data_IF_839106308412
#
_entry.id   IF_839106308412
#
_cell.length_a   1.000
_cell.length_b   1.000
_cell.length_c   1.000
_cell.angle_alpha   90.00
_cell.angle_beta   90.00
_cell.angle_gamma   90.00
#
_symmetry.space_group_name_H-M   'P 1'
#
loop_
_entity.id
_entity.type
_entity.pdbx_description
1 polymer ?
#
# COMPACT_ATOMS: atom_id res chain seq x y z
N UNK A 1 56.01 20.94 33.57
CA UNK A 1 54.93 20.87 33.79
C UNK A 1 54.36 19.82 32.55
N UNK A 2 53.99 18.47 33.35
CA UNK A 2 53.13 17.31 32.35
C UNK A 2 51.95 17.77 31.96
N UNK A 3 51.69 17.48 30.65
CA UNK A 3 50.43 16.67 30.62
C UNK A 3 50.44 16.06 29.15
N UNK A 4 50.93 14.83 28.42
CA UNK A 4 50.79 13.66 27.50
C UNK A 4 49.39 13.03 28.08
N UNK A 5 48.05 13.76 27.20
CA UNK A 5 47.26 12.87 27.73
C UNK A 5 46.83 12.45 26.51
N UNK A 6 46.66 10.33 25.84
CA UNK A 6 47.17 10.11 24.95
C UNK A 6 45.57 8.82 25.51
N UNK A 7 44.86 9.48 24.94
CA UNK A 7 43.33 8.36 24.79
C UNK A 7 43.45 8.20 23.32
N UNK A 8 43.69 7.57 22.54
CA UNK A 8 43.66 7.04 21.36
C UNK A 8 42.96 5.61 20.45
N UNK A 9 44.01 4.58 21.35
CA UNK A 9 43.73 3.24 20.48
C UNK A 9 42.75 2.52 20.68
N UNK A 10 41.78 2.80 22.07
CA UNK A 10 40.45 2.30 22.68
C UNK A 10 39.26 2.59 21.87
N UNK A 11 39.33 4.19 21.35
CA UNK A 11 38.06 4.80 21.16
C UNK A 11 38.22 5.01 19.62
N UNK A 12 39.18 4.68 18.60
CA UNK A 12 39.38 3.80 17.42
C UNK A 12 38.76 2.11 17.46
N UNK A 13 39.59 1.65 18.09
CA UNK A 13 38.97 -0.10 17.97
C UNK A 13 37.43 0.21 18.34
N UNK A 14 36.16 0.87 19.02
CA UNK A 14 35.20 0.98 19.50
C UNK A 14 34.30 1.87 18.17
N UNK A 15 34.81 2.78 17.77
CA UNK A 15 34.22 3.22 16.33
C UNK A 15 34.61 2.21 15.16
N UNK A 16 35.42 1.24 15.12
CA UNK A 16 35.75 0.37 14.21
C UNK A 16 34.37 -0.66 14.27
N UNK A 17 34.81 -1.37 15.73
CA UNK A 17 33.24 -2.23 15.91
C UNK A 17 31.81 -1.99 15.74
N UNK A 18 31.58 -0.85 15.85
CA UNK A 18 30.34 0.05 15.70
C UNK A 18 30.16 -0.11 14.10
N UNK A 19 31.01 0.54 13.27
CA UNK A 19 30.70 0.25 11.81
C UNK A 19 30.61 -0.90 11.29
N UNK A 20 31.44 -1.82 11.72
CA UNK A 20 30.93 -3.36 11.39
C UNK A 20 30.09 -3.51 11.63
N UNK A 21 28.99 -3.53 12.56
CA UNK A 21 28.04 -3.53 13.06
C UNK A 21 26.96 -2.93 12.02
N UNK A 22 26.96 -1.74 11.93
CA UNK A 22 26.33 -1.02 11.14
C UNK A 22 26.49 -1.59 9.74
N UNK A 23 27.61 -2.04 9.32
CA UNK A 23 27.54 -2.41 8.10
C UNK A 23 26.91 -3.91 7.43
N UNK A 24 26.85 -4.72 8.82
CA UNK A 24 26.36 -6.21 9.03
C UNK A 24 25.17 -6.18 9.27
N UNK A 25 24.75 -4.80 9.62
CA UNK A 25 22.94 -4.84 9.96
C UNK A 25 22.42 -4.43 8.16
N UNK A 26 22.99 -3.67 7.75
CA UNK A 26 22.82 -3.07 6.20
C UNK A 26 22.50 -4.20 5.46
N UNK A 27 24.05 -4.81 5.26
CA UNK A 27 23.96 -6.10 4.68
C UNK A 27 22.72 -7.11 4.96
N UNK A 28 22.17 -7.09 6.03
CA UNK A 28 20.62 -8.52 6.64
C UNK A 28 19.91 -7.59 5.75
N UNK A 29 19.45 -6.28 6.11
CA UNK A 29 18.77 -5.69 5.31
C UNK A 29 18.49 -5.47 3.77
N UNK A 30 19.70 -5.60 3.24
CA UNK A 30 19.27 -5.72 1.94
C UNK A 30 19.39 -7.20 1.58
N UNK A 31 19.47 -8.08 2.51
CA UNK A 31 19.57 -9.64 2.19
C UNK A 31 17.61 -9.95 2.42
N UNK A 32 17.17 -9.25 3.23
CA UNK A 32 15.82 -9.63 4.01
C UNK A 32 14.90 -8.51 3.34
N UNK A 33 15.52 -8.06 2.42
CA UNK A 33 14.21 -6.69 1.93
C UNK A 33 13.15 -6.84 1.55
N UNK A 34 13.11 -7.77 0.87
CA UNK A 34 11.28 -8.29 0.51
C UNK A 34 10.55 -8.55 1.65
N UNK A 35 11.04 -9.58 2.90
CA UNK A 35 10.67 -9.62 4.20
C UNK A 35 10.21 -8.21 4.92
N UNK A 36 11.30 -6.90 4.90
CA UNK A 36 10.80 -6.12 5.66
C UNK A 36 9.58 -5.24 4.71
N UNK A 37 10.25 -5.16 3.58
CA UNK A 37 8.84 -4.43 2.62
C UNK A 37 7.33 -5.20 2.79
N UNK A 38 7.46 -6.47 3.15
CA UNK A 38 6.47 -7.21 3.23
C UNK A 38 5.56 -7.05 4.05
N UNK A 39 6.26 -6.93 5.31
CA UNK A 39 5.82 -6.94 6.99
C UNK A 39 5.45 -5.44 7.25
N UNK A 40 6.56 -4.23 6.71
CA UNK A 40 6.09 -2.91 6.85
C UNK A 40 4.93 -2.13 6.18
N UNK A 41 4.86 -2.52 4.80
CA UNK A 41 3.58 -2.72 3.96
C UNK A 41 2.59 -3.86 4.23
N UNK A 42 2.58 -4.96 4.98
CA UNK A 42 1.49 -5.60 5.24
C UNK A 42 0.92 -4.76 6.55
N UNK A 43 1.52 -3.68 7.52
CA UNK A 43 1.06 -3.06 8.22
C UNK A 43 0.55 -2.43 7.91
N UNK A 44 1.05 -1.36 7.33
CA UNK A 44 -0.06 -0.18 6.62
C UNK A 44 -1.26 -0.63 5.56
N UNK A 45 -1.26 -1.78 5.24
CA UNK A 45 -2.51 -2.51 4.67
C UNK A 45 -3.54 -3.16 5.28
N UNK A 46 -3.14 -3.42 6.94
CA UNK A 46 -3.82 -3.99 8.33
C UNK A 46 -4.37 -2.40 8.58
N UNK A 47 -3.43 -1.75 8.86
CA UNK A 47 -4.16 -0.34 9.95
C UNK A 47 -5.43 0.10 9.40
N UNK A 48 -5.29 0.45 8.53
CA UNK A 48 -6.90 1.31 7.94
C UNK A 48 -8.02 0.08 8.30
N UNK A 49 -7.83 -1.00 8.23
CA UNK A 49 -9.10 -2.33 8.94
C UNK A 49 -9.23 -1.89 10.48
N UNK A 50 -8.07 -1.08 11.34
CA UNK A 50 -8.05 -1.38 12.60
C UNK A 50 -9.36 0.14 12.75
N UNK A 51 -9.26 1.19 12.09
CA UNK A 51 -9.84 2.18 12.74
C UNK A 51 -11.45 1.61 12.59
N UNK A 52 -11.72 1.21 11.95
CA UNK A 52 -13.27 0.41 12.36
C UNK A 52 -13.43 -0.08 13.78
N UNK A 53 -12.37 -1.06 13.94
CA UNK A 53 -12.33 -1.78 15.26
C UNK A 53 -12.27 -0.95 16.42
N UNK A 54 -11.62 -0.05 16.05
CA UNK A 54 -11.44 1.13 17.11
C UNK A 54 -12.92 1.58 17.60
N UNK A 55 -13.39 2.17 16.05
CA UNK A 55 -14.79 2.82 16.57
C UNK A 55 -15.79 1.70 17.25
N UNK A 56 -15.55 0.73 16.57
CA UNK A 56 -16.63 -0.49 17.24
C UNK A 56 -16.62 -0.73 19.01
N UNK A 57 -15.27 -0.32 19.24
CA UNK A 57 -15.02 -0.13 20.85
C UNK A 57 -15.21 1.05 21.65
N UNK A 58 -15.71 2.06 20.94
CA UNK A 58 -15.30 3.38 21.31
C UNK A 58 -13.86 4.15 21.33
N UNK A 59 -13.12 3.28 20.70
CA UNK A 59 -11.83 4.46 21.39
C UNK A 59 -11.34 4.93 20.09
N UNK A 60 -12.60 6.18 19.74
CA UNK A 60 -12.68 7.11 18.16
C UNK A 60 -11.92 7.91 18.21
N UNK A 61 -11.18 8.55 19.26
CA UNK A 61 -9.74 9.26 19.12
C UNK A 61 -8.19 8.85 18.53
N UNK A 62 -8.07 7.62 18.68
CA UNK A 62 -7.07 6.58 18.07
C UNK A 62 -7.70 6.52 16.96
N UNK A 63 -8.93 5.93 16.24
CA UNK A 63 -9.62 5.73 15.46
C UNK A 63 -9.71 6.47 14.56
N UNK A 64 -9.58 7.88 14.66
CA UNK A 64 -9.63 9.24 13.70
C UNK A 64 -8.38 9.81 13.39
N UNK A 65 -7.60 9.23 13.98
CA UNK A 65 -5.94 9.70 13.85
C UNK A 65 -5.23 8.48 12.66
N UNK A 66 -6.26 7.13 12.54
CA UNK A 66 -5.83 6.69 11.03
C UNK A 66 -6.74 6.53 10.25
N UNK A 67 -7.73 7.00 10.34
CA UNK A 67 -8.47 7.74 9.04
C UNK A 67 -7.98 9.09 8.74
N UNK A 68 -7.28 10.05 9.77
CA UNK A 68 -6.43 11.33 9.05
C UNK A 68 -5.24 10.86 8.52
N UNK A 69 -4.54 9.83 8.79
CA UNK A 69 -3.12 9.32 8.79
C UNK A 69 -3.54 8.86 7.10
N UNK A 70 -4.37 7.94 6.90
CA UNK A 70 -4.31 7.63 5.13
C UNK A 70 -5.10 9.03 4.24
N UNK A 71 -6.07 9.60 4.72
CA UNK A 71 -6.63 10.05 4.39
C UNK A 71 -5.81 11.67 3.07
N UNK A 72 -4.54 11.78 3.24
CA UNK A 72 -3.82 12.44 1.83
C UNK A 72 -3.98 11.09 1.09
N UNK A 73 -3.77 9.93 0.77
CA UNK A 73 -3.24 9.20 0.13
C UNK A 73 -5.05 8.17 -0.96
N UNK A 74 -6.19 8.50 0.05
CA UNK A 74 -7.21 8.40 -0.72
C UNK A 74 -8.38 9.14 0.36
N UNK A 75 -9.48 8.90 -0.57
CA UNK A 75 -10.54 10.20 -0.89
C UNK A 75 -11.31 9.36 0.63
N UNK A 76 -11.41 8.27 0.91
CA UNK A 76 -12.02 7.36 2.09
C UNK A 76 -13.81 7.85 1.84
N UNK A 77 -13.98 7.80 0.92
CA UNK A 77 -15.72 8.00 0.20
C UNK A 77 -16.40 7.38 0.70
N UNK A 78 -17.45 7.21 1.71
CA UNK A 78 -18.55 6.45 2.28
C UNK A 78 -19.01 5.07 1.49
N UNK A 79 -19.33 5.55 0.20
CA UNK A 79 -20.21 4.63 -0.40
C UNK A 79 -19.02 3.72 -1.67
N UNK A 80 -17.93 4.40 -1.23
CA UNK A 80 -17.20 3.63 -2.39
C UNK A 80 -15.97 2.98 -1.37
N UNK A 81 -16.24 2.57 0.06
CA UNK A 81 -15.38 2.04 1.05
C UNK A 81 -15.92 0.75 1.98
N UNK A 82 -15.40 -0.16 1.98
CA UNK A 82 -15.98 -1.18 3.01
C UNK A 82 -16.77 -0.86 4.81
N UNK A 83 -17.41 -1.70 5.15
CA UNK A 83 -17.92 -1.24 6.54
C UNK A 83 -17.82 -2.55 6.91
N UNK A 84 -17.16 -2.41 8.24
CA UNK A 84 -17.07 -3.59 9.04
C UNK A 84 -18.38 -3.13 10.51
N UNK A 85 -18.84 -4.38 10.93
CA UNK A 85 -19.54 -4.59 11.91
C UNK A 85 -21.49 -3.67 11.42
N UNK A 86 -21.36 -3.44 10.68
CA UNK A 86 -22.35 -3.46 9.61
C UNK A 86 -23.41 -4.47 8.93
N UNK A 87 -25.22 -4.10 8.77
CA UNK A 87 -25.49 -4.91 7.97
C UNK A 87 -24.98 -5.39 6.89
N UNK A 88 -24.34 -4.36 5.88
CA UNK A 88 -24.13 -4.77 4.52
C UNK A 88 -22.31 -4.08 4.32
N UNK A 89 -21.61 -4.53 3.60
CA UNK A 89 -20.55 -4.59 3.59
C UNK A 89 -19.59 -3.25 2.80
N UNK A 90 -20.70 -2.60 2.00
CA UNK A 90 -20.64 -1.34 1.14
C UNK A 90 -22.28 -0.92 0.99
N UNK A 91 -22.40 0.35 0.88
CA UNK A 91 -23.63 1.02 0.55
C UNK A 91 -23.85 1.63 -0.24
N UNK A 92 -24.54 2.01 -0.91
CA UNK A 92 -25.18 3.51 -1.88
C UNK A 92 -25.72 4.14 -1.47
N UNK A 93 -25.40 5.68 -2.02
CA UNK A 93 -25.57 6.84 -1.37
C UNK A 93 -26.84 6.79 -1.12
N UNK A 94 -28.07 6.18 -2.00
CA UNK A 94 -29.15 6.29 -1.21
C UNK A 94 -29.60 5.67 0.21
N UNK A 95 -28.59 4.71 0.98
CA UNK A 95 -28.53 3.66 1.57
C UNK A 95 -28.21 5.13 2.83
N UNK A 96 -26.98 5.97 2.81
CA UNK A 96 -26.31 6.50 3.78
C UNK A 96 -27.76 8.16 4.42
N UNK A 97 -27.43 8.17 5.37
CA UNK A 97 -27.94 8.85 6.06
C UNK A 97 -27.36 10.38 5.62
N UNK A 98 -27.28 10.81 4.77
CA UNK A 98 -26.31 12.24 4.09
C UNK A 98 -27.37 12.99 2.99
N UNK A 99 -27.64 14.21 3.23
CA UNK A 99 -28.10 14.73 2.18
C UNK A 99 -26.82 15.03 1.41
N UNK A 100 -27.06 14.89 -0.19
CA UNK A 100 -25.95 15.45 -1.34
C UNK A 100 -26.52 16.69 -1.73
N UNK A 101 -25.92 17.47 -1.95
CA UNK A 101 -26.63 19.03 -2.60
C UNK A 101 -26.10 18.83 -4.26
N UNK A 102 -25.42 17.99 -4.52
CA UNK A 102 -24.94 17.85 -6.21
C UNK A 102 -24.15 18.70 -6.50
N UNK A 103 -23.13 19.53 -5.76
CA UNK A 103 -22.18 20.01 -5.84
C UNK A 103 -21.07 19.19 -6.03
N UNK A 104 -20.28 18.56 -6.50
CA UNK A 104 -18.99 17.56 -6.19
C UNK A 104 -18.22 17.63 -5.06
N UNK A 105 -17.78 18.75 -4.56
CA UNK A 105 -16.63 19.07 -4.24
C UNK A 105 -17.15 19.28 -2.55
N UNK A 106 -18.37 19.96 -2.53
CA UNK A 106 -19.14 19.59 -1.13
C UNK A 106 -19.54 18.16 -0.94
N UNK A 107 -20.00 17.35 -1.78
CA UNK A 107 -20.43 16.13 -1.51
C UNK A 107 -19.51 15.30 -1.26
N UNK A 108 -18.12 15.18 -2.06
CA UNK A 108 -16.94 14.16 -1.94
C UNK A 108 -16.46 14.69 -0.12
N UNK A 109 -16.47 15.88 0.26
CA UNK A 109 -16.31 16.75 1.90
C UNK A 109 -17.03 15.41 2.93
N UNK A 110 -18.82 15.50 2.32
CA UNK A 110 -19.75 14.50 3.21
C UNK A 110 -19.44 13.36 3.53
N UNK A 111 -19.24 12.87 2.01
CA UNK A 111 -19.01 11.52 2.02
C UNK A 111 -17.76 10.98 2.73
N UNK A 112 -16.70 11.86 2.81
CA UNK A 112 -15.45 11.91 3.32
C UNK A 112 -15.48 11.82 4.81
N UNK A 113 -16.02 12.60 5.31
CA UNK A 113 -16.24 13.30 6.88
C UNK A 113 -17.21 11.72 7.73
N UNK A 114 -18.13 10.98 6.72
CA UNK A 114 -19.16 9.90 7.25
C UNK A 114 -18.23 9.05 7.71
N UNK A 115 -18.11 8.73 8.92
CA UNK A 115 -17.43 7.22 9.35
C UNK A 115 -18.17 6.40 9.18
N UNK A 116 -19.31 6.40 9.76
CA UNK A 116 -20.24 5.39 9.85
C UNK A 116 -21.33 5.38 11.17
N UNK A 117 -21.89 4.37 11.49
CA UNK A 117 -23.18 4.62 12.72
C UNK A 117 -23.59 2.97 13.29
N UNK A 118 -23.79 2.51 14.54
CA UNK A 118 -23.64 2.12 15.23
C UNK A 118 -24.29 0.72 14.44
N UNK A 119 -25.37 1.39 13.25
CA UNK A 119 -26.27 0.52 12.35
C UNK A 119 -25.52 0.09 11.47
N UNK A 120 -24.88 1.13 10.47
CA UNK A 120 -24.76 0.81 9.12
C UNK A 120 -23.08 0.31 9.40
N UNK A 121 -22.06 0.19 10.48
CA UNK A 121 -20.80 -0.24 11.31
C UNK A 121 -20.09 1.36 10.81
N UNK A 122 -18.70 1.17 10.68
CA UNK A 122 -17.79 1.74 10.49
C UNK A 122 -17.45 1.80 9.20
N UNK A 123 -17.00 2.62 8.57
CA UNK A 123 -15.72 2.23 7.68
C UNK A 123 -14.63 1.73 7.49
N UNK A 124 -14.01 1.38 6.45
CA UNK A 124 -12.64 0.85 6.44
C UNK A 124 -12.13 2.34 6.27
N UNK A 125 -10.28 2.95 6.57
CA UNK A 125 -9.90 3.83 6.69
C UNK A 125 -9.26 4.00 4.81
N UNK A 126 -9.87 3.04 3.75
CA UNK A 126 -9.59 3.09 3.05
C UNK A 126 -10.97 3.10 1.91
N UNK A 127 -11.09 3.12 0.41
CA UNK A 127 -12.01 2.96 -0.33
C UNK A 127 -11.12 1.44 -1.21
N UNK A 128 -12.73 1.01 -1.16
CA UNK A 128 -12.15 -0.69 -1.97
C UNK A 128 -11.41 -1.07 -2.71
N UNK A 129 -11.41 0.12 -4.14
CA UNK A 129 -10.08 0.28 -4.57
C UNK A 129 -8.50 -0.17 -4.31
N UNK A 130 -8.05 0.92 -2.98
CA UNK A 130 -7.06 1.28 -2.44
C UNK A 130 -6.95 -0.13 -1.65
N UNK A 131 -7.60 -0.44 -0.67
CA UNK A 131 -7.82 -2.04 -0.23
C UNK A 131 -7.43 -3.30 -1.59
N UNK A 132 -8.28 -3.28 -2.78
CA UNK A 132 -7.45 -4.20 -3.85
C UNK A 132 -6.75 -4.12 -4.49
N UNK A 133 -5.90 -2.81 -4.56
CA UNK A 133 -4.40 -1.96 -4.96
C UNK A 133 -3.20 -2.68 -4.23
N UNK A 134 -3.56 -1.95 -2.99
CA UNK A 134 -2.48 -2.43 -2.13
C UNK A 134 -2.56 -3.62 -1.37
N UNK A 135 -3.71 -4.64 -1.68
CA UNK A 135 -3.64 -6.12 -0.91
C UNK A 135 -2.93 -6.91 -2.37
N UNK A 136 -3.83 -6.65 -3.38
CA UNK A 136 -2.93 -6.89 -4.48
C UNK A 136 -1.65 -7.16 -4.60
N UNK A 137 -0.72 -5.92 -4.37
CA UNK A 137 0.19 -5.47 -4.46
C UNK A 137 1.11 -6.31 -3.02
N UNK A 138 0.82 -6.39 -2.15
CA UNK A 138 1.09 -7.31 -0.80
C UNK A 138 1.17 -8.36 -1.35
N UNK A 139 0.06 -9.29 -1.71
CA UNK A 139 0.00 -10.82 -2.10
C UNK A 139 1.21 -11.23 -3.37
N UNK A 140 1.45 -10.19 -4.31
CA UNK A 140 2.61 -10.00 -5.21
C UNK A 140 3.97 -10.12 -5.01
N UNK A 141 4.05 -9.55 -4.19
CA UNK A 141 5.17 -8.79 -3.09
C UNK A 141 5.57 -10.29 -2.70
N UNK A 142 4.75 -11.55 -1.25
CA UNK A 142 4.89 -12.65 -1.35
C UNK A 142 5.35 -13.35 -2.04
N UNK A 143 4.80 -13.46 -3.21
CA UNK A 143 4.53 -14.17 -4.06
C UNK A 143 6.04 -14.09 -5.28
N UNK A 144 6.40 -13.19 -5.32
CA UNK A 144 8.01 -12.37 -5.93
C UNK A 144 8.63 -13.10 -4.62
N UNK A 145 8.95 -13.06 -3.53
CA UNK A 145 9.28 -13.37 -2.20
C UNK A 145 9.64 -14.94 -2.43
N UNK A 146 8.72 -16.01 -2.63
CA UNK A 146 8.77 -17.31 -2.99
C UNK A 146 9.42 -17.78 -4.80
N UNK A 147 9.25 -16.94 -5.09
CA UNK A 147 9.62 -17.00 -6.72
C UNK A 147 11.37 -16.86 -6.87
N UNK A 148 11.79 -16.01 -6.40
CA UNK A 148 12.94 -15.25 -6.70
C UNK A 148 13.63 -15.79 -6.11
N UNK A 149 13.80 -16.98 -5.07
CA UNK A 149 14.85 -17.98 -5.01
C UNK A 149 14.43 -19.26 -6.08
N UNK A 150 13.12 -19.14 -6.57
CA UNK A 150 13.34 -20.82 -7.86
C UNK A 150 14.10 -20.21 -8.79
N UNK A 151 14.77 -18.81 -8.80
CA UNK A 151 15.13 -17.71 -10.22
C UNK A 151 14.32 -18.21 -11.73
N UNK A 152 12.45 -17.90 -11.09
CA UNK A 152 11.61 -17.75 -11.92
C UNK A 152 11.64 -16.22 -12.53
N UNK A 153 11.79 -15.74 -11.77
CA UNK A 153 11.27 -13.83 -12.19
C UNK A 153 11.92 -13.68 -12.99
N UNK A 154 11.08 -12.91 -14.15
CA UNK A 154 11.55 -12.20 -15.24
C UNK A 154 10.72 -10.75 -14.87
N UNK A 155 11.79 -9.76 -15.04
CA UNK A 155 10.98 -8.59 -15.02
C UNK A 155 9.82 -8.25 -16.20
N UNK A 156 8.64 -7.79 -15.87
CA UNK A 156 7.31 -7.55 -17.02
C UNK A 156 8.45 -5.87 -17.74
N UNK A 157 7.89 -6.48 -19.24
CA UNK A 157 8.32 -5.74 -20.00
C UNK A 157 7.57 -4.62 -19.93
N UNK A 158 7.42 -3.55 -20.62
CA UNK A 158 6.93 -2.08 -20.64
C UNK A 158 5.34 -2.85 -20.86
N UNK A 159 5.19 -3.32 -22.49
CA UNK A 159 3.70 -3.81 -22.94
C UNK A 159 2.69 -4.19 -21.86
N UNK A 160 3.28 -5.93 -21.33
CA UNK A 160 1.90 -6.50 -20.28
C UNK A 160 2.19 -5.48 -19.61
N UNK A 161 2.70 -4.73 -19.39
CA UNK A 161 2.76 -3.62 -17.76
C UNK A 161 1.73 -2.76 -17.92
N UNK A 162 1.98 -2.29 -19.48
CA UNK A 162 0.82 -0.91 -19.63
C UNK A 162 -0.73 -1.80 -20.02
N UNK A 163 -0.76 -2.97 -20.41
CA UNK A 163 -2.10 -3.79 -20.51
C UNK A 163 -2.79 -4.10 -18.54
N UNK A 164 -1.83 -4.47 -17.83
CA UNK A 164 -2.12 -4.47 -16.54
C UNK A 164 -2.38 -2.82 -15.84
N UNK A 165 -2.27 -1.90 -16.30
CA UNK A 165 -1.98 -0.30 -16.28
C UNK A 165 -3.71 0.49 -16.67
N UNK A 166 -3.73 -0.46 -17.85
CA UNK A 166 -5.02 -0.07 -18.74
C UNK A 166 -6.46 0.03 -18.03
N UNK A 167 -6.88 -1.11 -17.13
CA UNK A 167 -8.01 -1.30 -15.82
C UNK A 167 -8.55 -0.42 -15.32
N UNK A 168 -7.13 0.27 -14.61
CA UNK A 168 -7.11 1.89 -13.67
C UNK A 168 -7.26 2.74 -14.64
N UNK A 169 -6.39 2.83 -15.50
CA UNK A 169 -6.62 4.43 -16.21
C UNK A 169 -7.75 4.56 -17.23
N UNK A 170 -8.31 3.23 -17.64
CA UNK A 170 -9.99 3.15 -17.78
C UNK A 170 -11.12 3.72 -17.06
N UNK A 171 -10.83 3.12 -15.85
CA UNK A 171 -12.10 3.08 -14.65
C UNK A 171 -11.65 4.56 -14.05
N UNK A 172 -10.46 4.56 -13.51
CA UNK A 172 -10.45 5.97 -12.95
C UNK A 172 -10.70 6.96 -14.00
N UNK A 173 -10.44 7.37 -15.42
CA UNK A 173 -10.60 8.73 -16.26
C UNK A 173 -12.14 8.17 -16.68
N UNK A 174 -12.87 7.33 -16.54
CA UNK A 174 -14.28 7.11 -16.49
C UNK A 174 -15.04 7.60 -15.64
N UNK A 175 -14.65 7.57 -14.20
CA UNK A 175 -15.27 8.02 -13.47
C UNK A 175 -15.24 9.59 -13.08
N UNK A 176 -13.70 9.86 -13.25
CA UNK A 176 -13.58 11.43 -13.14
C UNK A 176 -14.38 12.43 -13.95
N UNK A 177 -14.57 11.47 -15.66
CA UNK A 177 -15.53 12.04 -16.46
C UNK A 177 -17.21 12.13 -15.82
N UNK A 178 -17.47 11.34 -15.61
CA UNK A 178 -18.82 11.15 -14.61
C UNK A 178 -18.82 11.92 -13.52
N UNK A 179 -18.28 12.24 -12.84
CA UNK A 179 -18.28 12.47 -11.80
C UNK A 179 -17.88 14.12 -11.93
N UNK A 180 -17.57 14.82 -12.89
CA UNK A 180 -17.58 15.79 -13.57
C UNK A 180 -18.43 16.72 -14.07
N UNK A 181 -18.77 15.36 -14.96
CA UNK A 181 -20.64 16.04 -15.68
C UNK A 181 -21.34 15.79 -15.34
N UNK A 182 -21.70 14.96 -14.20
CA UNK A 182 -22.99 14.78 -13.32
C UNK A 182 -22.97 14.81 -11.75
N UNK A 183 -21.95 14.94 -11.56
CA UNK A 183 -21.82 15.23 -9.94
C UNK A 183 -21.49 13.24 -9.56
N UNK A 184 -21.68 13.11 -8.66
CA UNK A 184 -21.24 11.64 -7.68
C UNK A 184 -22.58 10.66 -8.28
N UNK A 185 -23.75 11.73 -8.30
CA UNK A 185 -25.35 10.99 -8.33
C UNK A 185 -25.72 10.60 -9.44
N UNK A 186 -25.39 11.97 -10.23
CA UNK A 186 -26.28 11.64 -11.74
C UNK A 186 -25.32 11.54 -13.25
N UNK A 187 -24.07 11.95 -12.31
CA UNK A 187 -22.87 11.19 -13.40
C UNK A 187 -23.42 10.12 -14.16
N UNK A 188 -22.69 9.41 -15.82
CA UNK A 188 -22.98 8.23 -16.05
C UNK A 188 -23.20 6.86 -15.86
N UNK A 189 -21.83 6.85 -14.85
CA UNK A 189 -20.91 5.85 -14.30
C UNK A 189 -22.01 5.45 -12.84
N UNK A 190 -22.91 6.63 -12.31
CA UNK A 190 -24.06 5.89 -11.51
C UNK A 190 -25.16 4.90 -11.65
N UNK A 191 -25.60 5.31 -12.85
CA UNK A 191 -26.53 4.93 -13.37
C UNK A 191 -26.34 2.95 -14.79
N UNK A 192 -24.76 3.64 -14.94
CA UNK A 192 -24.72 2.61 -16.32
C UNK A 192 -25.50 2.81 -17.09
N UNK A 193 -26.14 3.34 -17.68
CA UNK A 193 -27.35 2.52 -18.43
C UNK A 193 -26.58 2.64 -19.76
N UNK A 194 -25.28 3.10 -20.31
CA UNK A 194 -24.89 2.20 -21.58
C UNK A 194 -24.69 1.32 -21.22
N UNK A 195 -24.51 0.78 -19.97
CA UNK A 195 -24.34 -0.84 -19.97
C UNK A 195 -25.57 -1.66 -20.07
N UNK A 196 -26.50 -1.34 -19.13
CA UNK A 196 -27.88 -1.93 -19.15
C UNK A 196 -28.54 -1.62 -20.33
N UNK A 197 -28.00 -0.82 -21.68
CA UNK A 197 -28.52 -0.77 -22.99
C UNK A 197 -27.66 -1.93 -23.50
N UNK A 198 -26.95 -1.53 -23.59
CA UNK A 198 -25.92 -2.62 -23.87
C UNK A 198 -26.74 -4.65 -24.27
N UNK A 199 -26.28 -4.45 -22.45
CA UNK A 199 -27.13 -6.00 -22.01
C UNK A 199 -28.15 -6.56 -21.93
N UNK A 200 -29.18 -5.34 -22.61
CA UNK A 200 -30.57 -5.16 -22.66
C UNK A 200 -31.46 -5.94 -21.14
N UNK A 201 -30.64 -5.08 -19.88
CA UNK A 201 -31.11 -5.38 -19.18
C UNK A 201 -31.09 -7.26 -18.37
N UNK A 202 -29.86 -7.90 -18.71
CA UNK A 202 -30.22 -9.32 -18.16
C UNK A 202 -29.76 -9.48 -16.98
N UNK A 203 -28.81 -8.51 -16.70
CA UNK A 203 -28.81 -8.50 -15.12
C UNK A 203 -29.22 -8.22 -14.37
N UNK A 204 -29.46 -7.89 -12.94
CA UNK A 204 -30.38 -7.51 -11.72
C UNK A 204 -29.79 -5.78 -12.06
N UNK A 205 -30.72 -5.19 -11.40
CA UNK A 205 -31.18 -3.75 -11.61
C UNK A 205 -29.93 -3.26 -10.52
N UNK A 206 -29.61 -3.86 -9.35
CA UNK A 206 -28.68 -3.36 -8.78
C UNK A 206 -27.10 -3.64 -9.10
N UNK A 207 -26.71 -4.22 -10.56
CA UNK A 207 -25.84 -4.51 -10.73
C UNK A 207 -25.14 -3.42 -11.59
N UNK A 208 -26.23 -2.79 -12.27
CA UNK A 208 -26.18 -1.23 -13.15
C UNK A 208 -26.08 -0.16 -12.18
N UNK A 209 -26.18 -0.34 -11.27
CA UNK A 209 -27.12 1.01 -9.97
C UNK A 209 -25.39 1.04 -9.32
N UNK A 210 -25.11 2.37 -8.95
CA UNK A 210 -24.50 2.79 -7.80
C UNK A 210 -22.71 2.06 -7.75
N UNK A 211 -22.59 2.11 -6.32
CA UNK A 211 -20.92 1.59 -5.73
C UNK A 211 -21.07 0.77 -4.77
N UNK A 212 -22.08 -0.09 -4.67
CA UNK A 212 -22.59 -0.96 -3.68
C UNK A 212 -21.46 -2.17 -3.97
N UNK A 213 -21.60 -3.12 -2.84
CA UNK A 213 -20.99 -4.36 -3.27
C UNK A 213 -21.45 -5.20 -4.15
N UNK A 214 -20.79 -5.75 -5.02
CA UNK A 214 -21.19 -5.98 -6.23
C UNK A 214 -21.74 -5.64 -7.84
N UNK A 215 -22.03 -4.25 -7.73
CA UNK A 215 -21.88 -3.45 -8.81
C UNK A 215 -21.20 -3.42 -9.84
N UNK A 216 -21.39 -3.42 -10.59
CA UNK A 216 -20.50 -2.97 -11.90
C UNK A 216 -19.79 -2.40 -11.59
N UNK A 217 -19.64 -0.73 -10.65
CA UNK A 217 -18.54 0.09 -10.68
C UNK A 217 -17.77 -0.73 -9.42
N UNK A 218 -18.02 -1.31 -8.68
CA UNK A 218 -17.47 -2.41 -7.42
C UNK A 218 -16.32 -3.25 -8.09
N UNK A 219 -17.11 -4.18 -8.98
CA UNK A 219 -16.22 -4.91 -10.10
C UNK A 219 -14.93 -4.56 -10.66
N UNK A 220 -15.37 -3.24 -11.60
CA UNK A 220 -14.70 -2.01 -12.60
C UNK A 220 -12.88 -1.85 -10.68
N UNK A 221 -13.58 -1.46 -10.02
CA UNK A 221 -12.77 -0.89 -9.27
C UNK A 221 -12.01 -2.08 -8.40
N UNK A 222 -12.35 -3.47 -8.60
CA UNK A 222 -11.84 -4.72 -7.99
C UNK A 222 -10.34 -5.13 -9.19
N UNK A 223 -11.27 -5.24 -10.49
CA UNK A 223 -10.63 -5.45 -11.31
C UNK A 223 -9.09 -4.65 -11.56
N UNK A 224 -9.16 -3.48 -11.48
CA UNK A 224 -8.63 -2.71 -12.13
C UNK A 224 -7.38 -2.18 -10.72
N UNK A 225 -8.33 -2.55 -9.56
CA UNK A 225 -7.27 -2.35 -8.27
C UNK A 225 -6.05 -3.63 -8.29
N UNK A 226 -6.51 -4.70 -8.50
CA UNK A 226 -5.72 -6.06 -9.10
C UNK A 226 -4.67 -6.08 -9.80
N UNK A 227 -5.26 -5.66 -10.89
CA UNK A 227 -4.50 -5.59 -12.34
C UNK A 227 -3.20 -4.95 -12.02
N UNK A 228 -3.25 -3.29 -11.20
CA UNK A 228 -2.36 -2.10 -10.88
C UNK A 228 -1.26 -2.89 -9.82
N UNK A 229 -2.49 -3.55 -8.32
CA UNK A 229 -1.13 -3.81 -7.69
C UNK A 229 0.07 -4.97 -8.55
N UNK A 230 -0.30 -6.12 -9.08
CA UNK A 230 0.21 -7.11 -9.66
C UNK A 230 1.37 -6.66 -10.04
N UNK A 231 0.63 -5.85 -11.43
CA UNK A 231 1.94 -5.36 -12.47
C UNK A 231 2.88 -4.31 -12.02
N UNK A 232 2.71 -3.72 -11.19
CA UNK A 232 3.53 -2.65 -10.41
C UNK A 232 4.41 -3.50 -9.71
N UNK A 233 4.05 -4.56 -9.01
CA UNK A 233 5.27 -5.70 -7.92
C UNK A 233 6.22 -5.89 -8.77
N UNK A 234 5.49 -6.61 -10.62
CA UNK A 234 5.91 -7.32 -11.08
C UNK A 234 6.80 -6.75 -12.10
N UNK A 235 7.07 -5.20 -12.14
CA UNK A 235 7.57 -4.11 -12.49
C UNK A 235 8.81 -4.00 -11.95
N UNK A 236 8.20 -3.55 -10.95
CA UNK A 236 9.48 -2.82 -9.86
C UNK A 236 10.17 -3.94 -8.79
N UNK A 237 9.52 -5.13 -8.50
CA UNK A 237 10.71 -5.69 -7.40
C UNK A 237 11.63 -6.17 -8.43
N UNK A 238 11.36 -7.01 -9.66
CA UNK A 238 13.04 -7.42 -10.37
C UNK A 238 13.99 -6.41 -10.49
N UNK A 239 13.50 -5.26 -10.77
CA UNK A 239 14.26 -4.24 -10.84
C UNK A 239 15.33 -3.72 -9.66
N UNK A 240 14.55 -4.09 -8.47
CA UNK A 240 15.03 -2.95 -6.69
C UNK A 240 15.63 -4.54 -6.42
N UNK A 241 15.16 -6.12 -6.92
CA UNK A 241 16.21 -7.06 -6.38
C UNK A 241 17.69 -6.74 -6.98
N UNK A 242 17.62 -7.06 -8.16
CA UNK A 242 18.82 -6.90 -8.85
C UNK A 242 19.97 -5.50 -8.09
N UNK A 243 19.46 -4.28 -8.49
CA UNK A 243 20.30 -3.23 -7.60
C UNK A 243 20.67 -3.56 -5.84
N UNK A 244 19.35 -3.96 -5.34
CA UNK A 244 19.75 -4.40 -4.21
C UNK A 244 20.87 -5.58 -3.91
N UNK A 245 20.76 -6.57 -4.87
CA UNK A 245 21.69 -8.03 -4.51
C UNK A 245 23.17 -7.43 -5.39
N UNK A 246 23.03 -6.54 -6.23
CA UNK A 246 24.80 -5.65 -6.82
C UNK A 246 25.14 -4.89 -5.31
N UNK A 247 24.55 -3.74 -4.95
CA UNK A 247 24.86 -3.05 -3.64
C UNK A 247 25.25 -4.28 -2.13
N UNK A 248 24.41 -5.60 -2.22
CA UNK A 248 25.06 -6.38 -0.85
C UNK A 248 26.05 -6.86 -1.17
N UNK A 249 26.34 -7.34 -2.68
CA UNK A 249 27.66 -7.85 -3.38
C UNK A 249 28.93 -7.46 -2.80
N UNK A 250 28.94 -6.03 -3.15
CA UNK A 250 29.95 -4.82 -2.97
C UNK A 250 30.15 -4.40 -1.04
N UNK A 251 29.18 -4.58 -0.56
CA UNK A 251 29.62 -4.61 1.09
C UNK A 251 29.84 -5.81 1.13
N UNK A 252 29.45 -6.84 1.00
CA UNK A 252 30.14 -8.26 1.11
C UNK A 252 31.80 -8.51 1.58
N UNK A 253 31.80 -7.78 -0.21
CA UNK A 253 33.39 -7.68 -0.74
C UNK A 253 34.22 -6.63 0.28
N UNK A 254 34.28 -5.61 0.90
CA UNK A 254 34.02 -4.96 1.87
C UNK A 254 34.61 -5.41 2.83
N UNK A 255 33.06 -5.76 3.82
CA UNK A 255 33.41 -6.66 4.81
C UNK A 255 34.71 -7.43 4.77
N UNK A 256 34.61 -8.33 3.88
CA UNK A 256 35.66 -9.96 4.10
C UNK A 256 36.66 -9.11 3.77
N UNK A 257 36.94 -8.03 2.84
CA UNK A 257 38.70 -7.01 2.85
C UNK A 257 38.75 -6.94 4.46
N UNK A 258 37.92 -5.90 4.87
CA UNK A 258 38.12 -5.54 6.02
C UNK A 258 38.53 -6.59 7.49
N UNK A 259 37.73 -7.51 7.28
CA UNK A 259 38.03 -8.79 7.97
C UNK A 259 39.40 -9.54 7.53
N UNK A 260 39.87 -9.91 6.52
CA UNK A 260 41.47 -10.24 6.23
C UNK A 260 42.65 -9.19 6.50
N UNK A 261 42.75 -8.08 6.28
CA UNK A 261 43.27 -6.75 6.90
C UNK A 261 43.45 -7.03 8.26
N UNK A 262 42.46 -7.40 8.90
CA UNK A 262 42.39 -7.58 10.84
C UNK A 262 43.03 -8.98 10.81
N UNK A 263 42.81 -9.86 9.99
CA UNK A 263 43.58 -10.92 10.17
C UNK A 263 44.95 -11.22 10.22
N UNK A 264 45.35 -10.68 9.39
CA UNK A 264 47.07 -10.27 9.04
C UNK A 264 47.33 -9.24 9.88
N UNK A 265 46.64 -8.50 10.54
CA UNK A 265 47.53 -7.30 11.92
C UNK A 265 47.07 -7.47 12.91
N UNK A 266 46.77 -8.67 13.46
CA UNK A 266 46.84 -8.92 15.22
C UNK A 266 46.79 -7.18 15.93
N UNK A 267 47.80 -6.94 15.84
CA UNK A 267 47.84 -5.67 16.42
C UNK A 267 46.80 -4.21 16.81
N UNK A 268 46.40 -4.80 15.50
CA UNK A 268 45.23 -3.66 15.21
C UNK A 268 44.03 -3.62 16.50
N UNK A 269 44.04 -5.20 17.39
CA UNK A 269 42.99 -5.32 18.19
C UNK A 269 43.62 -5.23 19.64
N UNK A 270 45.14 -4.93 19.94
CA UNK A 270 46.10 -5.04 21.05
C UNK A 270 45.84 -3.63 21.83
N UNK A 271 45.40 -2.84 21.12
CA UNK A 271 44.88 -1.40 21.88
C UNK A 271 43.94 -1.16 22.61
N UNK A 272 43.63 -2.40 22.93
CA UNK A 272 41.74 -2.15 23.76
C UNK A 272 41.63 -3.16 25.23
N UNK A 273 43.05 -3.52 25.88
CA UNK A 273 43.22 -4.11 27.26
C UNK A 273 43.69 -2.84 28.40
#
# INVERSE_FOLDING_TARGET
MSDHIHPQPVSDALKRQRVMRIWQALLWCLDHWVLIFSVLFGIANVLPFVAPVLMRIGWTGPARWIYTLYSPMCHQMAQRSFFLFGQQPMYNLADLPLSLTGTTATDMLTLRSFLGSPVLGWKVAWSDRMVYMYGAALLAGIAFAVLRHRRLVRPLGLLPFALLLAPITIDGATHLLSDFNGGLVAGFRYHNQWLSDLTGNVLPAWFYVGDAFGSFNSWMRLISGLTFGIGGVWLAFPYIDRAIAETAAELRAKLRRAQHVRLENPSLDKGSA
#
